data_IF_407952623920
#
_entry.id   IF_407952623920
#
_cell.length_a   1.000
_cell.length_b   1.000
_cell.length_c   1.000
_cell.angle_alpha   90.00
_cell.angle_beta   90.00
_cell.angle_gamma   90.00
#
_symmetry.space_group_name_H-M   'P 1'
#
loop_
_entity.id
_entity.type
_entity.pdbx_description
1 polymer ?
#
# COMPACT_ATOMS: atom_id res chain seq x y z
N UNK A 1 -14.30 -1.25 20.09
CA UNK A 1 -14.53 -0.96 21.73
C UNK A 1 -14.52 0.07 22.13
N UNK A 2 -13.50 1.48 21.81
CA UNK A 2 -13.66 2.73 22.26
C UNK A 2 -14.85 3.21 22.35
N UNK A 3 -15.43 3.66 20.79
CA UNK A 3 -16.66 4.27 20.64
C UNK A 3 -18.13 3.61 21.19
N UNK A 4 -17.61 2.14 21.49
CA UNK A 4 -19.23 1.39 22.35
C UNK A 4 -19.40 1.99 23.60
N UNK A 5 -18.05 1.84 24.55
CA UNK A 5 -17.85 2.76 25.70
C UNK A 5 -17.92 3.72 25.56
N UNK A 6 -17.70 4.97 25.14
CA UNK A 6 -18.20 6.00 25.12
C UNK A 6 -19.91 6.39 24.91
N UNK A 7 -20.12 5.21 23.95
CA UNK A 7 -21.35 5.85 24.08
C UNK A 7 -22.34 5.17 24.82
N UNK A 8 -22.16 4.18 25.80
CA UNK A 8 -22.60 3.31 26.71
C UNK A 8 -22.34 4.47 27.87
N UNK A 9 -21.01 5.76 28.58
CA UNK A 9 -21.07 6.26 28.71
C UNK A 9 -21.72 7.06 29.35
N UNK A 10 -22.19 8.29 27.90
CA UNK A 10 -22.43 9.27 27.25
C UNK A 10 -24.10 9.03 27.44
N UNK A 11 -24.60 7.69 27.80
CA UNK A 11 -25.92 7.09 27.74
C UNK A 11 -25.96 6.55 28.99
N UNK A 12 -25.63 6.90 30.09
CA UNK A 12 -25.83 6.83 31.50
C UNK A 12 -25.51 5.32 31.70
N UNK A 13 -25.55 4.14 30.59
CA UNK A 13 -25.58 2.95 30.81
C UNK A 13 -24.42 1.92 31.54
N UNK A 14 -22.99 2.76 32.04
CA UNK A 14 -22.43 2.42 32.68
C UNK A 14 -21.70 4.14 33.47
N UNK A 15 -20.71 3.58 34.73
CA UNK A 15 -20.12 4.98 35.28
C UNK A 15 -18.58 4.83 34.60
N UNK A 16 -18.34 4.13 34.43
CA UNK A 16 -16.74 4.02 34.18
C UNK A 16 -16.54 4.68 32.35
N UNK A 17 -15.85 5.86 32.39
CA UNK A 17 -15.52 6.75 31.22
C UNK A 17 -14.46 6.25 30.65
N UNK A 18 -14.11 6.08 29.30
CA UNK A 18 -13.00 5.10 28.39
C UNK A 18 -11.34 5.74 28.68
N UNK A 19 -11.68 7.23 29.00
CA UNK A 19 -10.35 8.12 30.21
C UNK A 19 -10.28 6.87 31.18
N UNK A 20 -10.33 6.23 31.68
CA UNK A 20 -10.42 5.64 33.31
C UNK A 20 -9.79 4.34 33.01
N UNK A 21 -9.99 3.69 31.23
CA UNK A 21 -9.05 2.51 30.95
C UNK A 21 -7.98 2.38 30.42
N UNK A 22 -6.69 1.47 31.44
CA UNK A 22 -5.66 2.07 31.02
C UNK A 22 -4.92 0.98 29.84
N UNK A 23 -5.35 1.31 28.73
CA UNK A 23 -4.62 0.35 27.61
C UNK A 23 -2.76 0.06 27.61
N UNK A 24 -2.62 -0.90 27.28
CA UNK A 24 -1.45 -0.77 27.07
C UNK A 24 -0.77 -0.63 26.04
N UNK A 25 0.61 0.00 26.08
CA UNK A 25 0.99 0.69 24.53
C UNK A 25 1.28 -0.19 24.47
N UNK A 26 0.42 -1.00 23.16
CA UNK A 26 1.29 -1.98 22.25
C UNK A 26 2.84 -1.71 21.20
N UNK A 27 3.27 -2.05 21.42
CA UNK A 27 4.62 -1.55 20.46
C UNK A 27 4.09 -1.33 19.06
N UNK A 28 4.58 -0.77 18.69
CA UNK A 28 4.47 -0.36 16.73
C UNK A 28 5.25 -1.38 16.21
N UNK A 29 4.74 -2.04 15.74
CA UNK A 29 5.41 -3.57 15.02
C UNK A 29 5.63 -2.82 13.71
N UNK A 30 7.25 -3.13 13.37
CA UNK A 30 7.38 -2.44 12.00
C UNK A 30 6.71 -2.77 10.42
N UNK A 31 6.53 -2.41 9.92
CA UNK A 31 5.74 -2.48 8.68
C UNK A 31 6.32 -3.34 8.04
N UNK A 32 5.35 -4.75 7.97
CA UNK A 32 6.31 -6.11 7.40
C UNK A 32 6.05 -5.45 5.68
N UNK A 33 7.25 -5.89 5.12
CA UNK A 33 7.17 -5.72 3.32
C UNK A 33 7.78 -6.93 2.61
N UNK A 34 7.77 -6.97 1.71
CA UNK A 34 8.78 -8.24 1.05
C UNK A 34 9.88 -7.66 0.44
N UNK A 35 10.97 -8.13 0.61
CA UNK A 35 12.46 -7.73 -0.41
C UNK A 35 12.48 -8.09 -1.58
N UNK A 36 13.33 -7.77 -2.86
CA UNK A 36 12.80 -8.01 -3.57
C UNK A 36 13.32 -9.67 -4.02
N UNK A 37 13.73 -10.47 -3.91
CA UNK A 37 13.92 -11.49 -3.85
C UNK A 37 12.64 -12.34 -3.45
N UNK A 38 11.42 -12.14 -2.74
CA UNK A 38 10.56 -12.30 -2.06
C UNK A 38 9.51 -11.93 -3.31
N UNK A 39 9.45 -10.79 -3.62
CA UNK A 39 8.58 -9.94 -4.75
C UNK A 39 8.81 -10.87 -5.96
N UNK A 40 9.93 -11.31 -6.25
CA UNK A 40 10.62 -11.79 -7.90
C UNK A 40 9.85 -13.39 -7.05
N UNK A 41 9.84 -14.32 -6.67
CA UNK A 41 9.56 -15.73 -5.83
C UNK A 41 7.98 -15.63 -6.05
N UNK A 42 7.21 -14.04 -5.67
CA UNK A 42 6.04 -14.12 -5.90
C UNK A 42 5.34 -14.33 -6.73
N UNK A 43 6.10 -13.26 -7.96
CA UNK A 43 5.38 -12.96 -9.42
C UNK A 43 6.33 -14.16 -10.49
N UNK A 44 7.26 -14.96 -9.99
CA UNK A 44 7.15 -16.25 -10.87
C UNK A 44 6.14 -17.44 -10.45
N UNK A 45 5.50 -17.73 -9.10
CA UNK A 45 4.60 -18.62 -8.47
C UNK A 45 3.32 -18.55 -9.45
N UNK A 46 2.93 -19.95 -10.08
CA UNK A 46 2.06 -20.23 -10.51
C UNK A 46 0.41 -19.70 -9.95
N UNK A 47 -0.56 -18.99 -10.65
CA UNK A 47 -1.71 -18.37 -9.62
C UNK A 47 -2.63 -18.16 -10.95
N UNK A 48 -3.89 -18.18 -10.37
CA UNK A 48 -4.82 -17.27 -11.11
C UNK A 48 -4.53 -16.11 -11.66
N UNK A 49 -5.05 -15.77 -12.75
CA UNK A 49 -5.05 -14.61 -14.07
C UNK A 49 -5.47 -13.35 -12.55
N UNK A 50 -6.57 -13.34 -12.49
CA UNK A 50 -7.02 -12.47 -11.80
C UNK A 50 -6.47 -11.91 -10.48
N UNK A 51 -5.94 -13.21 -9.65
CA UNK A 51 -5.17 -13.02 -8.50
C UNK A 51 -3.61 -12.35 -9.35
N UNK A 52 -3.08 -12.84 -9.96
CA UNK A 52 -1.95 -12.00 -10.54
C UNK A 52 -2.35 -10.30 -10.79
N UNK A 53 -3.24 -10.25 -11.54
CA UNK A 53 -3.30 -8.72 -12.00
C UNK A 53 -3.86 -8.40 -10.68
N UNK A 54 -4.64 -8.95 -9.58
CA UNK A 54 -4.43 -7.76 -8.38
C UNK A 54 -3.28 -7.71 -7.37
N UNK A 55 -2.31 -8.86 -7.00
CA UNK A 55 -1.22 -8.64 -6.92
C UNK A 55 0.10 -7.27 -7.58
N UNK A 56 -0.32 -7.32 -9.00
CA UNK A 56 0.53 -6.67 -9.99
C UNK A 56 -0.07 -4.98 -9.78
N UNK A 57 -1.63 -5.27 -9.40
CA UNK A 57 -1.68 -3.88 -9.43
C UNK A 57 -1.77 -3.32 -7.90
N UNK A 58 -1.36 -3.59 -6.94
CA UNK A 58 -1.00 -3.31 -5.54
C UNK A 58 0.40 -3.16 -5.53
N UNK A 59 1.22 -4.29 -6.11
CA UNK A 59 2.54 -3.84 -6.52
C UNK A 59 3.18 -2.67 -7.09
N UNK A 60 2.79 -2.24 -7.80
CA UNK A 60 3.24 -0.94 -8.88
C UNK A 60 2.48 0.35 -8.11
N UNK A 61 1.31 -0.17 -7.83
CA UNK A 61 0.68 1.10 -7.77
C UNK A 61 0.47 1.73 -5.94
N UNK A 62 0.82 0.50 -4.98
CA UNK A 62 0.31 0.58 -3.95
C UNK A 62 -0.99 0.90 -3.39
N UNK A 63 -1.96 0.60 -4.27
CA UNK A 63 -3.16 0.35 -4.23
C UNK A 63 -3.68 -0.21 -3.33
N UNK A 64 -5.07 0.32 -2.19
CA UNK A 64 -5.56 -0.60 -1.36
C UNK A 64 -6.36 -1.76 -2.35
N UNK A 65 -6.62 -3.15 -1.67
CA UNK A 65 -7.80 -3.77 -2.29
C UNK A 65 -8.83 -3.64 -2.77
N UNK A 66 -8.90 -2.46 -1.67
CA UNK A 66 -10.51 -2.83 -2.02
C UNK A 66 -10.80 -1.14 -3.57
N UNK A 67 -9.77 -0.67 -3.36
CA UNK A 67 -9.57 0.27 -5.02
C UNK A 67 -9.31 -0.60 -6.04
N UNK A 68 -8.17 -1.35 -5.60
CA UNK A 68 -8.16 -2.37 -7.11
C UNK A 68 -9.48 -3.15 -7.76
N UNK A 69 -10.03 -3.51 -6.86
CA UNK A 69 -11.21 -3.73 -6.79
C UNK A 69 -12.20 -3.41 -7.85
N UNK A 70 -11.63 -1.84 -6.83
CA UNK A 70 -13.22 -0.98 -7.55
C UNK A 70 -12.42 -0.18 -8.82
N UNK A 71 -11.37 -0.24 -10.10
CA UNK A 71 -11.12 0.29 -10.80
C UNK A 71 -11.65 -0.05 -11.49
N UNK A 72 -12.24 0.47 -12.74
CA UNK A 72 -12.81 0.10 -14.10
C UNK A 72 -12.68 0.14 -15.32
N UNK A 73 -12.67 -0.59 -15.93
CA UNK A 73 -11.88 -0.58 -17.76
C UNK A 73 -12.72 1.03 -18.37
N UNK A 74 -13.38 1.61 -17.75
CA UNK A 74 -13.73 3.16 -18.07
C UNK A 74 -12.92 4.36 -17.34
N UNK A 75 -12.71 3.65 -16.58
CA UNK A 75 -11.69 4.80 -15.80
C UNK A 75 -10.28 4.79 -16.57
N UNK A 76 -9.46 3.65 -16.65
CA UNK A 76 -8.46 3.52 -17.84
C UNK A 76 -8.93 4.01 -18.79
N UNK A 77 -9.57 3.64 -19.86
CA UNK A 77 -9.49 4.10 -21.12
C UNK A 77 -9.88 6.14 -21.02
N UNK A 78 -9.98 6.95 -19.77
CA UNK A 78 -10.38 7.93 -19.78
C UNK A 78 -9.09 8.80 -19.16
N UNK A 79 -8.25 7.34 -18.43
CA UNK A 79 -6.77 8.29 -18.14
C UNK A 79 -5.84 8.85 -18.86
N UNK A 80 -5.25 9.70 -18.69
CA UNK A 80 -4.32 10.50 -18.82
C UNK A 80 -2.85 9.44 -19.01
N UNK A 81 -2.08 9.54 -20.27
CA UNK A 81 -0.99 8.59 -20.05
C UNK A 81 0.37 9.60 -20.71
N UNK A 82 0.89 9.62 -18.91
CA UNK A 82 2.17 10.50 -18.96
C UNK A 82 3.48 10.04 -18.46
N UNK A 83 4.20 9.71 -19.61
CA UNK A 83 5.30 9.28 -19.29
C UNK A 83 5.12 7.62 -19.19
N UNK A 84 4.33 7.11 -20.13
CA UNK A 84 4.79 5.38 -20.12
C UNK A 84 3.48 5.11 -18.78
N UNK A 85 2.59 6.29 -17.54
CA UNK A 85 1.92 6.38 -16.89
C UNK A 85 0.61 6.46 -16.95
N UNK A 86 -0.40 5.46 -16.99
CA UNK A 86 -1.96 6.19 -16.95
C UNK A 86 -2.11 6.37 -15.34
N UNK A 87 -2.52 7.50 -15.11
CA UNK A 87 -2.91 8.40 -14.16
C UNK A 87 -4.36 7.81 -14.37
N UNK A 88 -4.58 7.59 -12.86
CA UNK A 88 -6.05 7.55 -12.65
C UNK A 88 -6.62 7.73 -11.41
N UNK A 89 -8.04 7.81 -11.42
CA UNK A 89 -8.23 8.51 -10.15
C UNK A 89 -9.05 7.63 -9.36
N UNK A 90 -8.53 7.03 -7.91
CA UNK A 90 -9.48 6.04 -7.52
C UNK A 90 -9.55 7.05 -6.08
N UNK A 91 -10.81 6.49 -5.46
CA UNK A 91 -11.51 6.40 -4.12
C UNK A 91 -10.82 6.07 -3.23
N UNK A 92 -10.10 6.79 -2.07
CA UNK A 92 -10.03 6.19 -1.20
C UNK A 92 -10.52 5.95 0.09
N UNK A 93 -9.90 5.84 1.69
CA UNK A 93 -11.09 6.23 3.05
C UNK A 93 -11.56 7.42 2.90
N UNK A 94 -12.91 7.49 3.51
CA UNK A 94 -13.43 8.67 3.85
C UNK A 94 -14.06 9.40 2.56
N UNK A 95 -13.77 8.50 0.97
CA UNK A 95 -14.65 9.01 -0.12
C UNK A 95 -13.57 10.74 -0.66
N UNK A 96 -12.03 9.85 0.05
CA UNK A 96 -11.57 11.26 -0.68
C UNK A 96 -10.70 10.89 -2.14
N UNK A 97 -10.81 11.66 -3.22
CA UNK A 97 -10.53 11.04 -4.65
C UNK A 97 -8.61 11.06 -4.26
N UNK A 98 -7.68 10.52 -5.03
CA UNK A 98 -6.36 10.50 -5.32
C UNK A 98 -6.07 10.05 -6.38
N UNK A 99 -4.76 10.39 -7.10
CA UNK A 99 -4.59 9.83 -8.21
C UNK A 99 -3.50 8.55 -7.91
N UNK A 100 -3.50 7.55 -8.67
CA UNK A 100 -2.61 6.52 -8.80
C UNK A 100 -2.04 6.57 -10.30
N UNK A 101 -0.92 5.74 -10.32
CA UNK A 101 0.20 6.13 -11.54
C UNK A 101 0.12 4.45 -11.78
N UNK A 102 -0.68 4.18 -13.35
CA UNK A 102 -0.14 2.50 -13.28
C UNK A 102 0.48 2.74 -14.98
N UNK A 103 1.92 1.43 -14.35
CA UNK A 103 2.41 1.34 -15.69
C UNK A 103 1.70 0.74 -16.76
N UNK A 104 2.05 1.24 -18.31
CA UNK A 104 1.16 1.19 -19.45
C UNK A 104 1.60 -0.45 -19.63
N UNK A 105 2.47 -1.58 -19.19
CA UNK A 105 2.10 -2.97 -19.22
C UNK A 105 1.35 -3.33 -18.46
N UNK A 106 1.12 -2.98 -17.20
CA UNK A 106 0.59 -3.74 -16.53
C UNK A 106 -1.12 -3.17 -16.78
N UNK A 107 -1.71 -1.88 -17.21
CA UNK A 107 -2.92 -1.51 -17.75
C UNK A 107 -3.17 -3.02 -18.79
N UNK A 108 -1.97 -2.80 -19.93
CA UNK A 108 -2.41 -4.01 -20.80
C UNK A 108 -2.56 -4.99 -20.36
N UNK A 109 -1.99 -5.71 -19.36
CA UNK A 109 -2.18 -6.88 -19.34
C UNK A 109 -3.39 -6.92 -18.23
N UNK A 110 -3.73 -6.03 -17.52
CA UNK A 110 -5.26 -5.79 -16.64
C UNK A 110 -6.35 -6.02 -17.63
N UNK A 111 -6.09 -5.11 -18.75
CA UNK A 111 -7.12 -5.34 -19.90
C UNK A 111 -7.46 -6.48 -20.47
N UNK A 112 -6.27 -6.83 -21.14
CA UNK A 112 -6.22 -8.24 -21.62
C UNK A 112 -7.31 -9.18 -20.77
N UNK A 113 -6.68 -9.59 -19.40
CA UNK A 113 -7.53 -10.12 -18.41
C UNK A 113 -9.14 -9.92 -18.24
N UNK A 114 -9.56 -8.65 -18.12
CA UNK A 114 -10.69 -8.40 -18.33
C UNK A 114 -11.65 -7.83 -19.71
N UNK A 115 -10.99 -8.82 -20.70
CA UNK A 115 -11.78 -8.35 -21.91
C UNK A 115 -12.83 -9.08 -22.20
N UNK A 116 -13.15 -10.65 -21.69
CA UNK A 116 -13.94 -11.36 -21.78
C UNK A 116 -14.89 -10.83 -20.57
N UNK A 117 -14.75 -10.26 -19.34
CA UNK A 117 -15.55 -9.85 -18.40
C UNK A 117 -17.01 -8.86 -19.00
N UNK A 118 -18.21 -9.44 -18.60
CA UNK A 118 -19.56 -8.46 -18.79
C UNK A 118 -19.59 -6.89 -17.75
N UNK A 119 -18.65 -7.35 -17.16
CA UNK A 119 -18.95 -6.13 -16.17
C UNK A 119 -17.40 -4.76 -16.50
N UNK A 120 -17.89 -3.99 -15.50
CA UNK A 120 -17.09 -2.61 -16.36
C UNK A 120 -15.85 -3.13 -15.30
N UNK A 121 -15.90 -3.54 -14.07
CA UNK A 121 -14.59 -3.63 -13.16
C UNK A 121 -13.86 -4.39 -13.96
N UNK A 122 -12.13 -4.39 -13.89
CA UNK A 122 -11.21 -5.03 -14.25
C UNK A 122 -10.88 -6.45 -13.57
N UNK A 123 -11.15 -6.06 -12.00
CA UNK A 123 -11.13 -7.37 -11.16
C UNK A 123 -12.63 -8.00 -10.78
N UNK A 124 -13.19 -9.09 -11.53
CA UNK A 124 -14.39 -9.53 -11.09
C UNK A 124 -14.31 -10.65 -10.14
N UNK A 125 -13.62 -10.46 -9.20
CA UNK A 125 -13.33 -11.54 -8.43
C UNK A 125 -13.88 -11.05 -6.69
N UNK A 126 -14.47 -11.60 -6.33
CA UNK A 126 -14.85 -11.29 -4.63
C UNK A 126 -13.16 -11.31 -3.39
N UNK A 127 -13.53 -9.91 -2.81
CA UNK A 127 -12.76 -9.60 -2.07
C UNK A 127 -12.21 -10.96 -1.11
N UNK A 128 -13.15 -11.83 -0.48
CA UNK A 128 -12.97 -13.07 0.15
C UNK A 128 -11.84 -14.59 -0.51
N UNK A 129 -12.12 -14.39 -1.89
CA UNK A 129 -11.74 -15.08 -2.46
C UNK A 129 -10.07 -14.46 -2.85
N UNK A 130 -10.43 -13.48 -3.07
CA UNK A 130 -8.50 -12.95 -3.07
C UNK A 130 -7.61 -12.93 -1.81
N UNK A 131 -8.56 -12.90 -0.61
CA UNK A 131 -8.03 -13.36 0.37
C UNK A 131 -7.37 -14.73 0.95
N UNK A 132 -8.50 -15.59 0.45
CA UNK A 132 -8.19 -16.95 0.19
C UNK A 132 -6.29 -17.49 -0.63
N UNK A 133 -7.19 -16.93 -1.76
CA UNK A 133 -6.39 -17.26 -2.07
C UNK A 133 -4.58 -17.05 -2.22
N UNK A 134 -4.31 -15.60 -1.67
CA UNK A 134 -3.33 -15.28 -0.94
C UNK A 134 -3.03 -15.84 0.38
N UNK A 135 -3.22 -16.12 1.19
CA UNK A 135 -3.45 -17.06 2.38
C UNK A 135 -2.83 -18.49 1.68
N UNK A 136 -3.15 -19.46 1.03
CA UNK A 136 -2.92 -20.65 0.16
C UNK A 136 -1.54 -20.29 -0.38
N UNK A 137 -1.19 -19.10 -1.28
CA UNK A 137 0.23 -18.55 -2.01
C UNK A 137 1.39 -18.11 -0.50
N UNK A 138 0.64 -17.65 0.60
CA UNK A 138 1.67 -17.46 1.20
C UNK A 138 2.32 -19.09 2.63
N UNK A 139 1.32 -19.98 2.19
CA UNK A 139 1.61 -21.14 2.93
C UNK A 139 2.36 -21.91 1.93
N UNK A 140 2.57 -21.63 1.04
CA UNK A 140 3.34 -22.38 -0.28
C UNK A 140 4.32 -21.75 -0.32
N UNK A 141 4.86 -20.50 -0.31
CA UNK A 141 5.92 -19.87 -0.55
C UNK A 141 6.72 -19.52 0.26
N UNK A 142 6.08 -20.12 1.95
CA UNK A 142 6.95 -20.30 3.34
C UNK A 142 6.91 -18.96 3.61
N UNK A 143 6.48 -17.53 3.18
CA UNK A 143 6.59 -16.44 4.04
C UNK A 143 5.46 -15.45 4.00
N UNK A 144 4.88 -14.76 5.19
CA UNK A 144 4.12 -14.29 5.08
C UNK A 144 4.10 -12.53 4.10
N UNK A 145 2.38 -12.86 3.30
CA UNK A 145 2.65 -11.66 2.96
C UNK A 145 0.95 -11.45 2.46
N UNK A 146 0.09 -10.24 2.70
CA UNK A 146 -1.41 -9.84 2.56
C UNK A 146 -1.81 -8.97 1.90
N UNK A 147 -2.50 -8.37 1.18
CA UNK A 147 -2.55 -6.99 0.58
C UNK A 147 -2.43 -5.94 1.00
N UNK A 148 -2.06 -5.75 2.26
CA UNK A 148 -1.41 -4.63 2.95
C UNK A 148 -0.44 -4.23 2.31
N UNK A 149 0.44 -6.03 3.09
CA UNK A 149 2.06 -6.51 2.63
C UNK A 149 2.34 -5.74 1.72
N UNK A 150 1.60 -6.07 0.28
CA UNK A 150 2.14 -5.53 -0.91
C UNK A 150 1.98 -4.23 -1.25
N UNK A 151 1.07 -3.27 -0.77
CA UNK A 151 0.94 -1.88 -0.49
C UNK A 151 2.13 -1.39 0.47
N UNK A 152 2.68 -1.87 1.33
CA UNK A 152 3.81 -1.64 1.94
C UNK A 152 5.01 -1.63 1.44
N UNK A 153 5.05 -2.83 0.39
CA UNK A 153 6.47 -3.42 -0.37
C UNK A 153 6.43 -2.00 -1.23
N UNK A 154 5.74 -1.11 -1.79
CA UNK A 154 5.68 -0.19 -2.89
C UNK A 154 6.05 0.29 -1.83
N UNK A 155 5.42 0.90 -0.92
CA UNK A 155 5.73 2.62 -0.11
C UNK A 155 7.17 2.12 0.34
N UNK A 156 7.40 1.30 0.92
CA UNK A 156 8.77 0.85 1.50
C UNK A 156 10.11 1.14 0.30
N UNK A 157 10.26 0.88 -1.01
CA UNK A 157 10.39 1.24 -2.11
C UNK A 157 10.57 2.65 -2.63
N UNK A 158 9.50 2.73 -2.41
CA UNK A 158 9.53 4.25 -3.08
C UNK A 158 10.73 5.32 -1.57
N UNK A 159 10.09 4.45 -0.63
CA UNK A 159 11.21 6.01 0.42
C UNK A 159 12.72 5.44 0.56
N UNK A 160 12.81 3.66 0.19
CA UNK A 160 14.15 3.17 0.41
C UNK A 160 15.22 4.10 -0.94
N UNK A 161 14.37 4.45 -2.24
CA UNK A 161 14.82 5.11 -3.87
C UNK A 161 14.94 6.62 -3.11
N UNK A 162 14.26 6.38 -1.81
CA UNK A 162 15.27 8.48 -1.04
C UNK A 162 13.83 9.27 -1.51
N UNK A 163 12.80 8.49 -2.42
CA UNK A 163 11.71 9.19 -2.91
C UNK A 163 11.17 10.91 -1.46
N UNK A 164 10.72 12.28 -1.92
CA UNK A 164 10.35 12.35 -1.10
C UNK A 164 9.13 12.14 -0.40
N UNK A 165 9.45 11.80 1.22
CA UNK A 165 8.54 11.59 2.03
C UNK A 165 6.76 12.25 2.18
N UNK A 166 6.72 13.29 1.44
CA UNK A 166 5.59 14.41 1.49
C UNK A 166 4.79 13.22 0.00
N UNK A 167 5.75 13.08 -1.10
CA UNK A 167 5.67 13.24 -2.15
C UNK A 167 4.64 11.19 -2.32
N UNK A 168 5.34 10.18 -1.50
CA UNK A 168 4.83 9.47 -1.12
C UNK A 168 3.50 9.08 0.07
N UNK A 169 3.58 9.67 0.87
CA UNK A 169 2.52 10.02 1.89
C UNK A 169 1.35 10.37 0.80
N UNK A 170 1.11 11.49 -0.11
CA UNK A 170 0.40 11.99 -1.70
C UNK A 170 0.13 10.49 -2.08
N UNK A 171 0.72 9.94 -2.88
CA UNK A 171 0.65 8.47 -3.25
C UNK A 171 0.00 7.66 -2.67
N UNK A 172 0.30 7.18 -1.37
CA UNK A 172 -0.07 7.01 -0.02
C UNK A 172 -1.62 6.93 -0.14
N UNK A 173 -2.02 8.68 -0.40
CA UNK A 173 -3.34 8.67 0.55
C UNK A 173 -3.37 8.74 1.60
N UNK A 174 -2.39 9.08 2.53
CA UNK A 174 -2.21 8.99 3.67
C UNK A 174 -2.75 10.56 4.83
N UNK A 175 -3.53 10.63 5.32
CA UNK A 175 -3.87 11.62 6.38
C UNK A 175 -3.03 12.20 7.06
N UNK A 176 -2.14 11.82 7.36
CA UNK A 176 -0.74 12.33 8.18
C UNK A 176 0.58 11.60 8.08
N UNK A 177 1.57 12.91 7.82
CA UNK A 177 3.16 12.36 7.47
C UNK A 177 3.58 11.07 8.38
N UNK A 178 3.33 10.95 9.67
CA UNK A 178 3.29 10.23 10.70
C UNK A 178 3.00 8.86 10.76
N UNK A 179 1.96 8.46 9.78
CA UNK A 179 2.11 6.97 9.14
C UNK A 179 2.73 6.71 8.04
N UNK A 180 3.32 7.69 7.46
CA UNK A 180 4.37 7.51 6.06
C UNK A 180 6.03 7.20 6.98
N UNK A 181 5.94 8.08 7.81
CA UNK A 181 7.47 8.07 8.60
C UNK A 181 7.57 6.35 9.03
N UNK A 182 6.65 5.29 9.36
CA UNK A 182 7.05 4.21 9.77
C UNK A 182 8.18 3.66 8.76
N UNK A 183 7.93 4.00 7.37
CA UNK A 183 8.73 3.21 6.30
C UNK A 183 10.39 3.74 6.32
N UNK A 184 10.20 5.24 6.91
CA UNK A 184 11.65 5.61 7.24
C UNK A 184 12.78 4.96 8.50
N UNK A 185 13.13 3.86 7.84
CA UNK A 185 14.47 3.40 8.78
C UNK A 185 15.68 3.56 8.21
N UNK A 186 16.20 5.26 9.21
CA UNK A 186 17.32 5.52 8.98
C UNK A 186 18.18 4.15 9.73
N UNK A 187 18.85 3.73 8.70
CA UNK A 187 20.11 2.89 8.86
C UNK A 187 21.39 3.50 9.84
N UNK A 188 21.97 3.14 10.88
CA UNK A 188 23.00 3.99 11.07
C UNK A 188 23.71 3.95 10.35
N UNK A 189 24.21 3.77 8.98
CA UNK A 189 24.77 3.51 7.63
C UNK A 189 24.61 4.85 6.88
N UNK A 190 23.23 5.04 6.65
CA UNK A 190 22.44 6.17 6.34
C UNK A 190 23.17 7.64 7.19
N UNK A 191 22.90 7.67 8.84
CA UNK A 191 23.45 8.62 8.68
C UNK A 191 25.08 9.41 9.38
N UNK A 192 25.58 7.66 9.38
CA UNK A 192 26.95 7.52 8.61
C UNK A 192 27.60 8.13 7.80
N UNK A 193 26.81 8.72 6.30
CA UNK A 193 26.84 9.02 5.29
C UNK A 193 26.74 10.25 5.19
N UNK A 194 25.37 10.93 6.00
CA UNK A 194 25.15 11.84 6.48
C UNK A 194 25.95 12.78 7.06
N UNK A 195 26.41 12.50 8.03
CA UNK A 195 27.58 13.11 8.79
C UNK A 195 28.86 13.08 7.61
N UNK A 196 29.03 12.33 6.88
CA UNK A 196 30.35 12.62 6.11
C UNK A 196 29.98 13.26 5.48
N UNK A 197 29.15 13.58 4.49
CA UNK A 197 28.99 14.77 3.58
C UNK A 197 29.05 16.02 4.52
N UNK A 198 28.18 15.82 5.86
CA UNK A 198 28.50 17.44 6.47
C UNK A 198 29.72 17.68 6.86
N UNK A 199 30.54 16.98 6.99
CA UNK A 199 31.87 16.96 7.53
C UNK A 199 32.98 17.32 6.36
N UNK A 200 32.66 16.89 4.95
CA UNK A 200 33.36 17.19 3.77
C UNK A 200 32.88 18.56 3.17
N UNK A 201 31.57 18.73 3.45
CA UNK A 201 31.77 20.70 3.01
C UNK A 201 32.06 21.42 4.16
N UNK A 202 31.93 20.99 5.17
CA UNK A 202 33.34 21.59 6.66
C UNK A 202 34.51 21.84 6.08
N UNK A 203 35.04 21.23 5.71
CA UNK A 203 36.40 20.82 5.46
C UNK A 203 36.69 21.69 3.69
N UNK A 204 35.85 21.90 3.02
CA UNK A 204 35.89 22.29 2.12
C UNK A 204 35.74 23.66 1.98
N UNK A 205 35.49 24.61 2.81
CA UNK A 205 35.65 25.92 2.88
C UNK A 205 36.84 26.79 3.80
N UNK A 206 37.87 25.96 3.86
CA UNK A 206 39.36 26.40 3.83
C UNK A 206 40.01 26.53 2.73
#
# INVERSE_FOLDING_TARGET
MKAFLNFCYNRGYHTLSWSAIFLPKVPKSEAHYLTEKQVHTLLEYDMDEGIRVSILLMLSTGMRISEALSLTKNQIKKAELVEGLYQVSVLGKCRKLRSVFIPQDIVAYSLQYACNHTKDQILDIPYWKIQQKLKKITKDLGFYFSAHTLRHTYLTFLVKNKWDLYKVQRLAGHSTVAITSRYLHATDYELAETAKLVNNLLQSTD
#
